data_IF_315391806291
#
_entry.id   IF_315391806291
#
_cell.length_a   1.000
_cell.length_b   1.000
_cell.length_c   1.000
_cell.angle_alpha   90.00
_cell.angle_beta   90.00
_cell.angle_gamma   90.00
#
_symmetry.space_group_name_H-M   'P 1'
#
loop_
_entity.id
_entity.type
_entity.pdbx_description
1 polymer ?
#
# COMPACT_ATOMS: atom_id res chain seq x y z
N UNK A 1 -26.52 21.93 -8.56
CA UNK A 1 -26.12 21.14 -9.22
C UNK A 1 -24.96 20.94 -8.53
N UNK A 2 -24.71 19.54 -7.70
CA UNK A 2 -23.10 18.87 -7.08
C UNK A 2 -22.15 19.41 -8.74
N UNK A 3 -21.11 20.13 -8.54
CA UNK A 3 -20.13 19.75 -9.82
C UNK A 3 -20.01 18.05 -9.71
N UNK A 4 -19.52 18.06 -10.61
CA UNK A 4 -19.00 16.22 -11.13
C UNK A 4 -17.45 16.10 -10.98
N UNK A 5 -17.18 15.22 -10.47
CA UNK A 5 -15.84 15.21 -10.07
C UNK A 5 -14.47 15.46 -11.69
N UNK A 6 -15.52 14.60 -12.68
CA UNK A 6 -14.56 15.13 -13.96
C UNK A 6 -14.84 16.52 -14.59
N UNK A 7 -15.71 17.26 -13.92
CA UNK A 7 -16.06 18.19 -14.49
C UNK A 7 -14.99 19.27 -13.78
N UNK A 8 -15.13 19.19 -12.86
CA UNK A 8 -14.01 20.19 -11.84
C UNK A 8 -13.03 20.15 -11.72
N UNK A 9 -12.49 18.63 -12.39
CA UNK A 9 -11.17 18.18 -13.07
C UNK A 9 -11.31 18.79 -14.14
N UNK A 10 -11.60 18.59 -15.65
CA UNK A 10 -11.37 19.44 -16.51
C UNK A 10 -11.48 20.40 -16.40
N UNK A 11 -12.35 21.53 -15.84
CA UNK A 11 -12.14 22.94 -15.43
C UNK A 11 -11.30 23.41 -15.21
N UNK A 12 -10.23 22.98 -14.12
CA UNK A 12 -9.76 23.33 -13.32
C UNK A 12 -8.00 23.28 -14.24
N UNK A 13 -8.03 23.14 -15.60
CA UNK A 13 -7.23 23.41 -16.78
C UNK A 13 -7.19 24.54 -16.75
N UNK A 14 -8.51 25.47 -17.10
CA UNK A 14 -8.68 26.70 -16.70
C UNK A 14 -8.94 27.77 -16.51
N UNK A 15 -9.64 27.04 -15.29
CA UNK A 15 -9.82 27.66 -14.25
C UNK A 15 -9.12 27.09 -12.49
N UNK A 16 -8.23 27.19 -12.32
CA UNK A 16 -7.65 26.64 -11.20
C UNK A 16 -8.32 26.08 -9.55
N UNK A 17 -8.96 27.32 -9.43
CA UNK A 17 -9.80 26.62 -8.18
C UNK A 17 -10.76 26.06 -8.26
N UNK A 18 -11.05 25.57 -9.64
CA UNK A 18 -12.43 24.20 -9.67
C UNK A 18 -11.37 23.08 -9.53
N UNK A 19 -9.85 23.36 -8.88
CA UNK A 19 -9.87 22.01 -8.49
C UNK A 19 -9.92 21.75 -7.22
N UNK A 20 -10.72 22.39 -6.45
CA UNK A 20 -10.80 22.64 -5.10
C UNK A 20 -11.78 21.29 -5.28
N UNK A 21 -12.91 21.22 -5.86
CA UNK A 21 -14.14 20.52 -5.88
C UNK A 21 -13.37 18.87 -6.45
N UNK A 22 -12.24 18.74 -6.82
CA UNK A 22 -11.75 17.60 -6.98
C UNK A 22 -10.91 16.75 -5.78
N UNK A 23 -10.38 18.01 -5.20
CA UNK A 23 -9.99 17.29 -3.59
C UNK A 23 -10.83 17.11 -2.62
N UNK A 24 -12.06 18.18 -2.17
CA UNK A 24 -12.95 17.90 -1.44
C UNK A 24 -13.73 16.46 -1.77
N UNK A 25 -14.10 16.05 -2.82
CA UNK A 25 -14.59 14.68 -3.47
C UNK A 25 -13.51 13.24 -3.17
N UNK A 26 -12.35 13.27 -2.88
CA UNK A 26 -10.93 12.46 -3.00
C UNK A 26 -10.33 12.40 -2.35
N UNK A 27 -9.65 13.66 -1.35
CA UNK A 27 -9.02 13.92 -1.20
C UNK A 27 -9.11 12.62 0.80
N UNK A 28 -10.50 11.95 1.51
CA UNK A 28 -10.74 11.36 2.21
C UNK A 28 -10.42 9.62 2.10
N UNK A 29 -10.91 9.57 0.35
CA UNK A 29 -10.59 8.12 0.03
C UNK A 29 -9.28 7.68 -0.35
N UNK A 30 -8.63 9.21 -1.21
CA UNK A 30 -6.95 8.44 -1.19
C UNK A 30 -6.42 8.92 -0.11
N UNK A 31 -6.94 9.02 0.80
CA UNK A 31 -5.82 9.15 2.22
C UNK A 31 -6.38 7.93 2.84
N UNK A 32 -7.66 7.21 2.59
CA UNK A 32 -7.96 5.96 3.03
C UNK A 32 -7.20 4.91 2.44
N UNK A 33 -7.45 5.06 1.51
CA UNK A 33 -6.42 4.16 -0.21
C UNK A 33 -5.32 3.75 0.85
N UNK A 34 -4.42 4.93 0.70
CA UNK A 34 -2.94 4.79 0.88
C UNK A 34 -2.77 4.48 2.87
N UNK A 35 -3.63 5.05 3.69
CA UNK A 35 -3.16 4.41 4.96
C UNK A 35 -3.86 3.04 4.96
N UNK A 36 -4.25 2.56 4.60
CA UNK A 36 -4.85 1.07 4.38
C UNK A 36 -3.70 0.56 3.45
N UNK A 37 -2.95 0.93 2.84
CA UNK A 37 -1.31 0.10 2.07
C UNK A 37 -0.01 0.86 2.71
N UNK A 38 -0.20 1.84 3.68
CA UNK A 38 1.18 2.27 4.22
C UNK A 38 0.99 1.77 5.86
N UNK A 39 0.10 1.86 6.26
CA UNK A 39 0.21 1.66 7.37
C UNK A 39 0.39 2.37 8.45
N UNK A 40 0.85 3.80 7.73
CA UNK A 40 1.89 4.65 8.23
C UNK A 40 1.04 6.52 7.90
N UNK A 41 0.72 6.82 9.16
CA UNK A 41 -0.13 8.29 8.85
C UNK A 41 0.27 9.37 7.61
N UNK A 42 1.68 9.40 8.91
CA UNK A 42 2.58 10.67 7.63
C UNK A 42 2.96 10.24 6.11
N UNK A 43 3.17 9.26 6.48
CA UNK A 43 3.95 8.82 4.66
C UNK A 43 2.20 8.92 3.89
N UNK A 44 1.04 8.33 4.32
CA UNK A 44 -0.54 8.01 3.89
C UNK A 44 -0.58 10.21 3.45
N UNK A 45 -0.69 10.71 4.63
CA UNK A 45 -0.61 12.38 4.35
C UNK A 45 0.03 12.97 2.95
N UNK A 46 1.75 12.62 2.63
CA UNK A 46 2.92 12.99 1.93
C UNK A 46 2.15 12.12 0.50
N UNK A 47 1.73 10.51 0.73
CA UNK A 47 1.43 10.34 -1.01
C UNK A 47 -0.28 11.21 -1.15
N UNK A 48 -1.11 11.46 -0.35
CA UNK A 48 -2.01 11.98 -0.36
C UNK A 48 -2.00 13.07 -1.33
N UNK A 49 -1.02 14.32 -0.52
CA UNK A 49 -0.53 15.53 -0.85
C UNK A 49 0.30 15.34 -2.28
N UNK A 50 1.20 14.72 -2.22
CA UNK A 50 1.77 14.37 -3.69
C UNK A 50 0.99 13.97 -4.52
N UNK A 51 -0.06 13.12 -4.62
CA UNK A 51 -0.69 12.63 -5.43
C UNK A 51 -1.87 13.50 -6.04
N UNK A 52 -2.19 14.78 -5.10
CA UNK A 52 -2.79 15.93 -5.65
C UNK A 52 -2.02 16.99 -6.52
N UNK A 53 -0.67 17.16 -5.78
CA UNK A 53 0.76 17.85 -6.39
C UNK A 53 0.18 17.62 -8.15
N UNK A 54 0.96 16.24 -8.00
CA UNK A 54 0.81 15.69 -9.66
C UNK A 54 -0.18 15.78 -10.30
N UNK A 55 -1.52 15.64 -9.51
CA UNK A 55 -2.72 15.63 -10.29
C UNK A 55 -2.97 17.02 -10.53
N UNK A 56 -2.83 18.04 -10.33
CA UNK A 56 -2.46 19.50 -10.64
C UNK A 56 -2.01 19.93 -11.30
N UNK A 57 -0.49 19.32 -11.13
CA UNK A 57 0.23 19.93 -12.66
C UNK A 57 0.19 19.53 -13.92
N UNK A 58 -0.73 18.39 -13.99
CA UNK A 58 -0.84 17.50 -15.04
C UNK A 58 -2.08 16.84 -15.21
N UNK A 59 -3.44 18.00 -14.75
CA UNK A 59 -5.15 17.67 -15.03
C UNK A 59 -4.99 18.44 -16.54
N UNK A 60 -4.33 19.42 -17.14
CA UNK A 60 -4.20 19.53 -18.60
C UNK A 60 -4.48 18.50 -19.59
N UNK A 61 -3.94 16.84 -19.09
CA UNK A 61 -3.66 15.91 -19.91
C UNK A 61 -4.70 14.52 -19.26
N UNK A 62 -5.93 15.08 -18.51
CA UNK A 62 -6.66 14.34 -18.36
C UNK A 62 -8.00 14.06 -19.55
N UNK A 63 -8.06 13.41 -20.12
CA UNK A 63 -9.50 13.67 -21.31
C UNK A 63 -10.62 13.07 -20.94
N UNK A 64 -11.08 12.06 -20.08
CA UNK A 64 -12.07 11.23 -19.41
C UNK A 64 -13.46 12.40 -19.28
N UNK A 65 -14.30 11.90 -19.40
CA UNK A 65 -15.90 12.83 -19.25
C UNK A 65 -16.57 11.98 -18.35
N UNK A 66 -16.19 10.85 -17.22
CA UNK A 66 -17.00 10.39 -16.41
C UNK A 66 -16.32 10.47 -14.89
N UNK A 67 -17.24 10.30 -13.86
CA UNK A 67 -16.10 10.67 -12.58
C UNK A 67 -15.58 9.31 -12.11
N UNK A 68 -16.02 7.82 -12.72
CA UNK A 68 -15.12 6.70 -12.89
C UNK A 68 -13.84 7.07 -13.73
N UNK A 69 -13.27 7.47 -15.02
CA UNK A 69 -12.48 7.95 -15.38
C UNK A 69 -11.66 8.88 -14.24
N UNK A 70 -11.81 9.66 -14.06
CA UNK A 70 -10.77 10.86 -12.99
C UNK A 70 -10.68 10.29 -11.91
N UNK A 71 -11.73 9.34 -10.96
CA UNK A 71 -11.24 8.76 -9.86
C UNK A 71 -10.20 8.00 -10.35
N UNK A 72 -9.96 6.77 -11.02
CA UNK A 72 -9.32 5.79 -11.62
C UNK A 72 -7.79 6.40 -12.01
N UNK A 73 -7.70 7.56 -12.68
CA UNK A 73 -6.66 8.54 -12.93
C UNK A 73 -6.03 8.72 -11.74
N UNK A 74 -6.64 9.45 -10.85
CA UNK A 74 -5.86 9.91 -9.18
C UNK A 74 -6.06 8.91 -8.56
N UNK A 75 -6.34 7.68 -8.71
CA UNK A 75 -5.77 6.23 -8.36
C UNK A 75 -4.65 5.72 -8.67
N UNK A 76 -4.56 6.22 -10.61
CA UNK A 76 -3.52 5.90 -11.01
C UNK A 76 -2.03 6.66 -11.04
N UNK A 77 -2.46 7.85 -9.98
CA UNK A 77 -0.83 8.64 -9.29
C UNK A 77 -0.71 7.98 -8.10
N UNK A 78 -2.22 7.85 -7.55
CA UNK A 78 -1.49 7.41 -5.77
C UNK A 78 -0.58 6.01 -5.63
N UNK A 79 -1.32 5.30 -6.55
CA UNK A 79 -0.52 3.66 -6.97
C UNK A 79 0.76 4.10 -7.15
N UNK A 80 1.42 5.25 -8.50
CA UNK A 80 2.20 5.27 -8.98
C UNK A 80 3.44 5.61 -7.78
N UNK A 81 2.80 6.87 -7.20
CA UNK A 81 3.84 6.99 -5.98
C UNK A 81 3.94 6.10 -4.63
N UNK A 82 3.05 5.19 -4.50
CA UNK A 82 2.63 4.00 -3.59
C UNK A 82 4.04 2.95 -4.02
N UNK A 83 3.83 2.86 -5.47
CA UNK A 83 5.05 1.42 -5.61
C UNK A 83 6.43 2.19 -6.03
N UNK A 84 6.50 3.38 -6.03
CA UNK A 84 7.77 4.30 -5.64
C UNK A 84 8.10 3.84 -4.00
N UNK A 85 7.10 4.62 -3.28
CA UNK A 85 7.83 4.52 -1.68
C UNK A 85 8.06 3.13 -1.27
N UNK A 86 7.32 2.01 -1.75
CA UNK A 86 7.84 0.99 -1.18
C UNK A 86 8.93 0.24 -2.06
N UNK A 87 9.32 0.64 -3.01
CA UNK A 87 10.63 0.45 -3.16
C UNK A 87 11.24 0.80 -2.88
N UNK A 88 11.80 2.19 -3.31
CA UNK A 88 12.68 3.13 -1.95
C UNK A 88 12.95 2.77 -0.81
N UNK A 89 11.82 2.55 0.56
CA UNK A 89 11.22 2.56 1.86
C UNK A 89 12.24 0.97 2.09
N UNK A 90 12.33 -0.22 0.90
CA UNK A 90 13.07 -1.35 0.99
C UNK A 90 14.53 -1.02 0.49
N UNK A 91 14.92 -0.03 0.27
CA UNK A 91 16.45 0.37 -0.07
C UNK A 91 16.52 0.94 1.03
N UNK A 92 15.69 1.92 1.86
CA UNK A 92 16.50 2.70 3.10
C UNK A 92 16.24 2.04 3.98
N UNK A 93 15.35 1.06 4.59
CA UNK A 93 15.49 -0.10 5.70
C UNK A 93 16.45 -0.84 5.41
N UNK A 94 17.05 -1.37 4.53
CA UNK A 94 18.42 -2.16 4.30
C UNK A 94 19.79 -1.44 4.62
N UNK A 95 19.47 -0.12 4.46
CA UNK A 95 20.68 0.72 4.95
C UNK A 95 20.78 1.28 6.08
N UNK A 96 19.53 1.44 6.97
CA UNK A 96 18.93 1.89 8.12
C UNK A 96 19.73 0.63 8.99
N UNK A 97 19.02 -0.82 8.89
CA UNK A 97 19.92 -2.22 8.88
C UNK A 97 21.05 -2.16 9.22
N UNK A 98 21.65 -1.99 8.10
CA UNK A 98 23.17 -1.96 7.91
C UNK A 98 23.95 -0.99 8.57
N UNK A 99 23.26 0.35 9.12
CA UNK A 99 23.66 1.26 10.32
C UNK A 99 23.55 0.82 11.77
N UNK A 100 22.46 -0.20 11.84
CA UNK A 100 22.45 -0.25 13.47
C UNK A 100 21.23 0.42 14.34
N UNK A 101 20.45 1.34 13.34
CA UNK A 101 20.20 2.20 13.99
C UNK A 101 18.52 1.59 13.80
N UNK A 102 17.68 1.44 15.10
CA UNK A 102 16.37 0.50 15.45
C UNK A 102 15.60 1.65 15.28
N UNK A 103 14.74 1.61 14.26
CA UNK A 103 13.18 2.21 14.35
C UNK A 103 12.61 1.77 15.40
N UNK A 104 12.31 3.35 15.98
CA UNK A 104 11.32 3.41 17.32
C UNK A 104 10.02 2.28 16.92
N UNK A 105 9.36 1.45 17.61
CA UNK A 105 8.06 0.93 17.36
C UNK A 105 6.84 1.99 17.40
N UNK A 106 6.39 1.60 16.54
CA UNK A 106 4.98 2.38 16.53
C UNK A 106 4.01 2.45 17.96
N UNK A 107 3.76 3.64 18.30
CA UNK A 107 3.16 3.21 19.77
C UNK A 107 1.86 2.71 19.42
N UNK A 108 1.53 2.22 20.76
CA UNK A 108 -0.35 1.36 20.67
C UNK A 108 -0.95 2.53 19.74
N UNK A 109 -1.27 3.63 20.66
CA UNK A 109 -1.86 4.59 20.92
C UNK A 109 -1.92 5.28 18.91
N UNK A 110 -0.93 5.46 18.30
CA UNK A 110 -0.82 5.19 16.59
C UNK A 110 -1.18 4.60 15.88
N UNK A 111 -1.22 2.89 16.32
CA UNK A 111 -1.37 2.00 15.38
C UNK A 111 -2.98 1.88 15.65
N UNK A 112 -3.27 2.08 17.04
CA UNK A 112 -5.39 2.07 16.95
C UNK A 112 -5.94 3.58 16.21
N UNK A 113 -5.12 4.72 16.34
CA UNK A 113 -5.60 5.79 15.04
C UNK A 113 -5.50 4.92 14.04
N UNK A 114 -4.52 4.49 13.33
CA UNK A 114 -4.30 3.74 11.86
C UNK A 114 -5.40 3.19 11.84
N UNK A 115 -5.40 2.36 12.65
CA UNK A 115 -6.93 1.03 12.49
C UNK A 115 -8.52 2.15 12.16
N UNK A 116 -8.38 2.78 13.31
CA UNK A 116 -9.58 4.00 12.67
C UNK A 116 -9.87 4.46 11.70
N UNK A 117 -8.88 5.61 11.40
CA UNK A 117 -9.02 6.25 9.83
C UNK A 117 -8.84 5.51 8.91
N UNK A 118 -8.11 4.22 9.16
CA UNK A 118 -8.24 2.99 7.56
C UNK A 118 -9.33 2.17 7.53
N UNK A 119 -10.25 2.44 8.49
CA UNK A 119 -11.39 1.24 8.72
C UNK A 119 -10.80 -0.16 8.55
N UNK A 120 -9.73 -0.34 9.38
CA UNK A 120 -8.88 -1.61 9.37
C UNK A 120 -9.56 -2.61 10.32
N UNK A 121 -10.50 -2.20 11.01
CA UNK A 121 -10.56 -3.07 12.17
C UNK A 121 -11.36 -4.11 11.60
N UNK A 122 -12.18 -4.26 10.69
CA UNK A 122 -12.57 -5.65 10.10
C UNK A 122 -11.49 -6.69 9.24
N UNK A 123 -10.02 -5.60 8.76
CA UNK A 123 -9.23 -6.27 8.39
C UNK A 123 -8.19 -6.85 8.97
N UNK A 124 -8.15 -6.90 10.43
CA UNK A 124 -7.45 -7.67 11.32
C UNK A 124 -7.80 -9.19 11.52
N UNK A 125 -8.66 -8.97 11.55
CA UNK A 125 -9.94 -10.48 11.67
C UNK A 125 -9.80 -11.41 10.19
N UNK A 126 -9.78 -10.35 9.15
CA UNK A 126 -9.79 -10.72 7.75
C UNK A 126 -8.04 -11.71 7.81
N UNK A 127 -7.14 -10.75 8.01
CA UNK A 127 -6.00 -11.33 7.77
C UNK A 127 -5.90 -12.62 8.46
N UNK A 128 -6.01 -12.72 9.74
CA UNK A 128 -6.03 -13.99 10.12
C UNK A 128 -6.62 -14.81 10.17
N UNK A 129 -7.70 -14.86 9.38
CA UNK A 129 -8.53 -15.84 9.30
C UNK A 129 -7.70 -15.99 7.64
N UNK A 130 -7.37 -15.35 6.99
CA UNK A 130 -6.89 -15.53 5.83
C UNK A 130 -5.09 -16.28 6.28
N UNK A 131 -4.53 -15.92 6.95
CA UNK A 131 -3.39 -16.40 7.35
C UNK A 131 -3.66 -17.88 7.97
N UNK A 132 -4.96 -18.12 8.50
CA UNK A 132 -5.48 -19.21 9.11
C UNK A 132 -5.98 -20.50 8.25
N UNK A 133 -6.39 -19.83 6.95
CA UNK A 133 -6.77 -20.99 5.84
C UNK A 133 -5.64 -21.16 4.83
N UNK A 134 -4.30 -20.90 5.31
CA UNK A 134 -2.86 -20.76 4.54
C UNK A 134 -2.79 -22.55 4.40
N UNK A 135 -2.41 -23.11 3.52
CA UNK A 135 -1.69 -24.53 3.88
C UNK A 135 -0.62 -24.58 4.86
N UNK A 136 -0.46 -25.73 5.40
CA UNK A 136 0.61 -25.15 6.50
C UNK A 136 2.03 -25.06 6.59
N UNK A 137 2.48 -25.88 5.57
CA UNK A 137 3.54 -25.52 4.84
C UNK A 137 3.73 -24.07 4.37
N UNK A 138 3.00 -23.77 3.81
CA UNK A 138 2.96 -21.95 3.00
C UNK A 138 3.15 -21.16 4.37
N UNK A 139 2.39 -21.19 5.45
CA UNK A 139 1.99 -20.45 6.78
C UNK A 139 3.51 -20.34 7.41
N UNK A 140 3.95 -22.06 7.70
CA UNK A 140 5.18 -21.95 8.71
C UNK A 140 6.45 -21.06 7.78
N UNK A 141 6.52 -21.64 6.43
CA UNK A 141 7.45 -20.66 5.35
C UNK A 141 7.26 -19.07 5.64
N UNK A 142 5.94 -18.38 5.52
CA UNK A 142 5.77 -17.33 6.00
C UNK A 142 5.76 -16.58 7.06
N UNK A 143 5.39 -17.21 7.91
CA UNK A 143 5.63 -17.41 9.37
C UNK A 143 7.23 -16.77 9.78
N UNK A 144 8.01 -17.89 9.20
CA UNK A 144 9.53 -18.13 9.43
C UNK A 144 10.22 -16.70 8.66
N UNK A 145 9.86 -16.67 7.59
CA UNK A 145 10.52 -15.33 6.64
C UNK A 145 10.00 -13.84 7.17
N UNK A 146 8.79 -13.84 7.65
CA UNK A 146 8.14 -12.33 7.52
C UNK A 146 8.14 -12.11 8.61
N UNK A 147 7.68 -12.93 10.07
CA UNK A 147 7.67 -12.57 11.20
C UNK A 147 8.89 -12.80 12.54
N UNK A 148 9.82 -13.89 11.75
CA UNK A 148 10.76 -14.33 12.43
C UNK A 148 11.97 -13.59 11.65
N UNK A 149 11.99 -13.22 10.66
CA UNK A 149 12.71 -12.48 9.71
C UNK A 149 13.82 -13.41 9.62
N UNK A 150 13.99 -14.47 9.37
CA UNK A 150 14.37 -15.33 8.87
C UNK A 150 15.19 -15.86 7.46
N UNK A 151 16.78 -15.75 6.94
CA UNK A 151 17.13 -16.01 5.68
C UNK A 151 16.31 -17.38 4.86
N UNK A 152 16.46 -17.92 3.57
CA UNK A 152 15.27 -18.61 3.41
C UNK A 152 16.67 -19.54 2.95
N UNK A 153 17.72 -19.91 3.32
CA UNK A 153 18.62 -20.70 4.02
C UNK A 153 17.77 -21.78 5.13
N UNK A 154 18.00 -20.10 6.30
CA UNK A 154 17.17 -20.85 7.52
C UNK A 154 16.00 -21.41 7.40
N UNK A 155 14.81 -20.88 6.63
CA UNK A 155 13.89 -21.08 6.36
C UNK A 155 13.94 -22.32 5.70
N UNK A 156 14.73 -23.05 5.03
CA UNK A 156 14.78 -24.31 4.17
C UNK A 156 15.20 -25.35 5.46
N UNK A 157 16.08 -24.79 5.83
CA UNK A 157 16.78 -25.66 7.28
C UNK A 157 15.25 -26.39 8.18
N UNK A 158 14.80 -25.14 8.63
CA UNK A 158 13.91 -25.22 9.10
C UNK A 158 12.54 -26.20 8.90
N UNK A 159 12.32 -25.87 7.56
CA UNK A 159 11.38 -26.59 7.21
C UNK A 159 11.96 -28.25 6.23
N UNK A 160 12.84 -28.37 6.36
CA UNK A 160 13.78 -29.50 5.85
C UNK A 160 13.41 -29.43 4.05
N UNK A 161 13.66 -28.94 3.45
CA UNK A 161 13.28 -28.55 2.38
C UNK A 161 14.72 -27.89 1.54
N UNK A 162 14.44 -27.72 0.20
CA UNK A 162 15.36 -26.49 -0.48
C UNK A 162 15.02 -25.68 -0.57
N UNK A 163 16.05 -24.38 -0.44
CA UNK A 163 15.81 -22.79 -0.45
C UNK A 163 14.91 -22.42 -1.73
N UNK A 164 15.18 -23.07 -2.64
CA UNK A 164 13.60 -22.84 -3.74
C UNK A 164 12.22 -22.81 -3.52
N UNK A 165 12.31 -24.28 -2.54
CA UNK A 165 10.74 -25.03 -2.44
C UNK A 165 10.29 -23.67 -0.82
N UNK A 166 11.44 -23.14 -0.09
CA UNK A 166 10.67 -22.44 1.08
C UNK A 166 10.29 -20.83 0.01
N UNK A 167 11.41 -20.52 -0.84
CA UNK A 167 11.12 -19.00 -1.46
C UNK A 167 9.39 -19.76 -2.42
N UNK A 168 9.34 -20.52 -3.05
CA UNK A 168 8.08 -20.70 -3.89
C UNK A 168 7.19 -20.78 -2.74
N UNK A 169 7.30 -21.41 -1.40
CA UNK A 169 5.81 -21.80 -0.75
C UNK A 169 5.70 -20.11 -0.20
N UNK A 170 6.71 -19.34 0.53
CA UNK A 170 6.42 -18.10 0.79
C UNK A 170 5.91 -16.89 -0.37
N UNK A 171 6.25 -16.79 -1.49
CA UNK A 171 5.64 -16.66 -2.88
C UNK A 171 4.48 -16.53 -2.95
N UNK A 172 3.88 -18.08 -2.66
CA UNK A 172 2.58 -18.68 -3.04
C UNK A 172 1.55 -17.94 -1.59
N UNK A 173 2.31 -17.68 -0.44
CA UNK A 173 1.28 -17.50 0.66
C UNK A 173 1.07 -15.85 0.47
N UNK A 174 2.09 -15.44 0.22
CA UNK A 174 1.81 -13.69 -0.14
C UNK A 174 0.72 -13.60 -1.51
N UNK A 175 0.84 -14.43 -2.34
CA UNK A 175 -0.09 -14.38 -3.43
C UNK A 175 -1.42 -14.64 -2.78
N UNK A 176 -1.49 -15.28 -1.93
CA UNK A 176 -2.94 -15.80 -1.66
C UNK A 176 -3.25 -14.38 -0.54
N UNK A 177 -2.78 -14.05 0.10
CA UNK A 177 -2.59 -12.68 0.94
C UNK A 177 -3.07 -11.71 -0.20
N UNK A 178 -2.67 -11.31 -0.80
CA UNK A 178 -3.08 -10.38 -1.38
C UNK A 178 -3.70 -10.03 -2.70
N UNK A 179 -4.28 -11.35 -3.76
CA UNK A 179 -5.09 -11.66 -3.78
C UNK A 179 -6.38 -11.33 -3.12
N UNK A 180 -6.15 -11.20 -1.61
CA UNK A 180 -7.69 -10.87 -0.67
C UNK A 180 -7.65 -9.58 -0.42
N UNK A 181 -7.01 -8.70 0.25
CA UNK A 181 -6.41 -7.55 0.84
C UNK A 181 -6.00 -6.73 -0.27
N UNK A 182 -6.30 -6.63 -1.70
CA UNK A 182 -5.56 -5.75 -2.63
C UNK A 182 -4.48 -4.83 -2.88
N UNK A 183 -3.88 -5.42 -1.96
CA UNK A 183 -2.38 -4.96 -1.48
C UNK A 183 -1.06 -5.18 -2.66
N UNK A 184 -0.12 -4.44 -3.34
CA UNK A 184 0.83 -4.82 -3.77
C UNK A 184 1.86 -5.38 -4.00
N UNK A 185 2.36 -6.41 -3.92
CA UNK A 185 3.18 -7.49 -3.88
C UNK A 185 4.63 -6.63 -3.80
N UNK A 186 5.48 -6.64 -2.60
CA UNK A 186 6.67 -5.99 -2.64
C UNK A 186 7.43 -7.38 -3.75
N UNK A 187 7.91 -6.66 -4.66
CA UNK A 187 8.75 -7.31 -5.73
C UNK A 187 9.93 -8.30 -5.54
N UNK A 188 10.25 -8.05 -3.96
CA UNK A 188 11.13 -9.05 -3.69
C UNK A 188 11.26 -10.48 -2.95
N UNK A 189 9.72 -10.61 -2.92
CA UNK A 189 9.25 -11.48 -2.45
C UNK A 189 9.35 -12.69 -3.83
N UNK A 190 9.45 -12.25 -5.27
CA UNK A 190 8.96 -13.24 -6.31
C UNK A 190 10.26 -13.32 -6.64
N UNK A 191 11.51 -12.85 -6.41
CA UNK A 191 13.05 -13.49 -7.04
C UNK A 191 13.62 -14.09 -6.01
#
# INVERSE_FOLDING_TARGET
MAETLSTCLRESARTPTAFTGVYEAMASELLAFLLRRTFDVEVARDLTAETFARAFEHRGRFRGDTDAEASAWLYGIARNLLARYARDGVTERRAVERLGIRVPAVSEDDHQRIVELAGLADMRATVADLFSSLPSDQRDALRLRVIDERDYGEVAATLGVSEDAARARVSRALRRIADVVDMPIPSEVTR
#
